data_IF_058464004041
#
_entry.id   IF_058464004041
#
_cell.length_a   1.000
_cell.length_b   1.000
_cell.length_c   1.000
_cell.angle_alpha   90.00
_cell.angle_beta   90.00
_cell.angle_gamma   90.00
#
_symmetry.space_group_name_H-M   'P 1'
#
loop_
_entity.id
_entity.type
_entity.pdbx_description
1 polymer ?
#
# COMPACT_ATOMS: atom_id res chain seq x y z
N UNK A 1 6.37 14.28 8.62
CA UNK A 1 6.73 13.82 10.24
C UNK A 1 7.52 13.14 10.42
N UNK A 2 8.03 11.80 10.26
CA UNK A 2 9.34 11.38 10.49
C UNK A 2 10.40 12.20 10.98
N UNK A 3 10.97 13.60 9.95
CA UNK A 3 11.66 14.72 9.95
C UNK A 3 11.70 16.06 10.84
N UNK A 4 10.12 16.18 11.18
CA UNK A 4 9.80 16.70 11.94
C UNK A 4 10.20 16.43 13.85
N UNK A 5 10.15 15.14 13.67
CA UNK A 5 10.24 14.39 15.11
C UNK A 5 11.59 14.51 15.42
N UNK A 6 12.94 14.23 14.44
CA UNK A 6 13.95 14.51 14.26
C UNK A 6 14.55 15.94 14.72
N UNK A 7 13.72 16.76 14.21
CA UNK A 7 14.34 18.36 14.23
C UNK A 7 13.61 18.81 15.18
N UNK A 8 12.37 18.96 16.13
CA UNK A 8 11.86 19.74 16.97
C UNK A 8 11.97 18.86 18.23
N UNK A 9 11.49 17.30 18.28
CA UNK A 9 11.02 16.57 19.41
C UNK A 9 12.09 15.41 19.41
N UNK A 10 11.87 15.58 21.20
CA UNK A 10 12.84 14.32 21.82
C UNK A 10 11.81 13.27 21.78
N UNK A 11 12.26 11.64 21.30
CA UNK A 11 11.68 10.40 21.35
C UNK A 11 11.82 10.04 22.83
N UNK A 12 11.02 9.87 23.69
CA UNK A 12 11.02 9.50 25.08
C UNK A 12 10.55 7.98 25.08
N UNK A 13 9.46 7.24 24.84
CA UNK A 13 9.72 6.05 24.63
C UNK A 13 8.80 5.71 23.33
N UNK A 14 8.71 4.17 22.93
CA UNK A 14 7.81 3.83 22.00
C UNK A 14 7.58 2.39 22.11
N UNK A 15 6.40 2.13 22.16
CA UNK A 15 5.47 0.87 22.08
C UNK A 15 4.93 0.50 20.63
N UNK A 16 5.83 -0.47 20.16
CA UNK A 16 5.05 -0.52 18.76
C UNK A 16 3.91 -1.48 18.75
N UNK A 17 2.61 -1.31 18.34
CA UNK A 17 1.99 -3.01 18.19
C UNK A 17 1.81 -3.47 16.80
N UNK A 18 2.60 -4.19 16.74
CA UNK A 18 2.84 -4.83 15.30
C UNK A 18 1.80 -6.32 15.42
N UNK A 19 1.51 -7.00 14.51
CA UNK A 19 1.38 -8.41 14.90
C UNK A 19 0.18 -8.75 16.05
N UNK A 20 -0.51 -7.88 16.49
CA UNK A 20 -1.31 -8.30 17.22
C UNK A 20 -2.75 -7.10 17.53
N UNK A 21 -3.75 -8.01 17.87
CA UNK A 21 -5.03 -7.40 17.15
C UNK A 21 -5.61 -7.02 18.89
N UNK A 22 -5.16 -5.27 18.97
CA UNK A 22 -5.74 -4.99 20.29
C UNK A 22 -7.33 -4.30 19.93
N UNK A 23 -7.79 -4.33 18.88
CA UNK A 23 -8.81 -3.31 18.62
C UNK A 23 -9.84 -4.47 17.40
N UNK A 24 -10.82 -4.69 17.92
CA UNK A 24 -11.61 -6.02 17.90
C UNK A 24 -12.64 -5.59 16.26
N UNK A 25 -12.59 -4.37 16.40
CA UNK A 25 -13.21 -3.69 15.09
C UNK A 25 -12.54 -2.97 14.19
N UNK A 26 -11.03 -2.79 14.23
CA UNK A 26 -9.89 -2.45 13.02
C UNK A 26 -8.74 -3.18 13.29
N UNK A 27 -8.85 -3.42 11.60
CA UNK A 27 -7.24 -4.42 11.56
C UNK A 27 -6.03 -3.09 11.02
N UNK A 28 -5.60 -2.76 12.30
CA UNK A 28 -4.80 -1.49 12.26
C UNK A 28 -3.49 -2.18 13.12
N UNK A 29 -2.62 -1.38 12.42
CA UNK A 29 -1.05 -1.11 13.27
C UNK A 29 -0.94 -0.34 14.26
N UNK A 30 -0.81 -0.16 14.99
CA UNK A 30 -0.84 1.07 16.30
C UNK A 30 0.56 1.39 16.48
N UNK A 31 0.67 2.36 16.90
CA UNK A 31 2.03 2.67 18.21
C UNK A 31 1.45 3.88 19.42
N UNK A 32 1.98 3.68 20.30
CA UNK A 32 2.00 4.50 21.54
C UNK A 32 3.48 5.11 21.30
N UNK A 33 3.66 6.24 21.16
CA UNK A 33 5.12 7.47 21.36
C UNK A 33 5.37 8.68 21.72
N UNK A 34 5.89 8.48 22.92
CA UNK A 34 5.75 9.54 24.10
C UNK A 34 6.95 10.84 23.52
N UNK A 35 6.69 11.75 23.50
CA UNK A 35 7.71 12.96 22.99
C UNK A 35 7.69 14.11 23.78
N UNK A 36 8.83 14.76 23.55
CA UNK A 36 8.93 16.06 24.53
C UNK A 36 9.56 16.97 23.30
N UNK A 37 8.99 18.36 23.61
CA UNK A 37 9.77 19.34 22.67
C UNK A 37 10.58 19.48 23.49
N UNK A 38 12.04 18.60 22.84
CA UNK A 38 13.25 19.03 22.94
C UNK A 38 13.84 18.60 21.92
N UNK A 39 14.91 19.66 21.40
CA UNK A 39 15.56 19.40 20.18
C UNK A 39 17.23 18.06 20.49
N UNK A 40 16.74 16.62 20.67
CA UNK A 40 17.78 16.14 21.09
C UNK A 40 17.28 14.76 20.60
N UNK A 41 18.18 14.44 19.96
CA UNK A 41 18.25 13.12 18.96
C UNK A 41 19.10 12.23 19.94
N UNK A 42 18.59 11.30 20.79
CA UNK A 42 19.62 10.29 21.70
C UNK A 42 18.69 8.83 21.63
N UNK A 43 19.34 8.01 22.13
CA UNK A 43 18.60 6.68 22.44
C UNK A 43 17.44 6.51 23.45
N UNK A 44 16.64 5.92 23.01
CA UNK A 44 15.72 5.87 23.64
C UNK A 44 15.18 4.39 23.55
N UNK A 45 13.88 4.31 24.78
CA UNK A 45 13.87 2.42 24.76
C UNK A 45 12.50 2.30 23.74
N UNK A 46 12.33 1.17 23.22
CA UNK A 46 11.05 1.38 22.53
C UNK A 46 10.65 -0.91 22.71
N UNK A 47 9.67 -0.91 22.57
CA UNK A 47 9.29 -1.90 22.75
C UNK A 47 8.26 -2.37 21.33
N UNK A 48 8.73 -3.80 20.73
CA UNK A 48 7.26 -4.39 19.88
C UNK A 48 6.74 -5.18 20.59
N UNK A 49 5.12 -5.16 20.44
CA UNK A 49 4.20 -5.92 21.24
C UNK A 49 4.64 -7.35 20.10
N UNK A 50 4.26 -8.11 20.65
CA UNK A 50 4.19 -9.37 19.86
C UNK A 50 2.70 -10.02 20.11
N UNK A 51 2.49 -11.33 19.38
CA UNK A 51 1.91 -11.95 19.79
C UNK A 51 1.65 -13.33 21.12
N UNK A 52 3.03 -13.12 21.88
CA UNK A 52 3.47 -13.57 23.33
C UNK A 52 3.16 -12.89 24.25
N UNK A 53 2.29 -11.08 23.80
CA UNK A 53 1.76 -10.62 25.15
C UNK A 53 0.07 -11.20 25.08
N UNK A 54 -0.28 -11.21 26.27
CA UNK A 54 -1.66 -11.89 26.31
C UNK A 54 -2.30 -10.59 27.07
N UNK A 55 -3.42 -10.99 26.75
CA UNK A 55 -4.52 -9.88 27.26
C UNK A 55 -4.99 -9.52 28.17
N UNK A 56 -4.85 -8.22 28.55
CA UNK A 56 -5.11 -8.10 30.51
C UNK A 56 -3.88 -8.27 31.30
N UNK A 57 -2.73 -8.67 30.52
CA UNK A 57 -1.29 -8.04 31.32
C UNK A 57 -1.11 -6.60 31.75
N UNK A 58 -0.29 -6.59 32.30
CA UNK A 58 0.22 -4.76 32.44
C UNK A 58 1.38 -4.34 31.02
N UNK A 59 0.92 -3.46 30.28
CA UNK A 59 2.01 -2.81 29.40
C UNK A 59 3.16 -2.21 29.80
N UNK A 60 3.08 -1.50 31.00
CA UNK A 60 3.96 -1.15 31.77
C UNK A 60 5.04 -2.51 31.91
N UNK A 61 4.70 -3.52 32.79
CA UNK A 61 5.56 -4.29 33.08
C UNK A 61 6.28 -5.44 31.86
N UNK A 62 5.52 -5.44 31.03
CA UNK A 62 5.68 -5.53 29.39
C UNK A 62 6.75 -5.09 29.13
N UNK A 63 6.55 -3.67 28.49
CA UNK A 63 7.70 -2.45 28.03
C UNK A 63 8.79 -3.00 29.15
N UNK A 64 8.97 -2.41 30.22
CA UNK A 64 10.16 -2.85 31.34
C UNK A 64 10.85 -3.98 30.54
N UNK A 65 10.32 -5.39 30.78
CA UNK A 65 10.93 -6.73 30.67
C UNK A 65 11.44 -6.47 29.65
N UNK A 66 10.39 -5.84 28.68
CA UNK A 66 11.23 -6.41 27.18
C UNK A 66 11.76 -5.15 25.78
N UNK A 67 12.03 -3.71 26.34
CA UNK A 67 12.24 -2.88 25.93
C UNK A 67 13.89 -2.73 25.49
N UNK A 68 14.11 -2.42 24.40
CA UNK A 68 15.73 -2.06 23.88
C UNK A 68 15.75 -0.78 23.62
N UNK A 69 17.05 -0.95 23.51
CA UNK A 69 17.48 0.78 23.36
C UNK A 69 17.56 0.61 21.57
N UNK A 70 16.78 2.22 20.82
CA UNK A 70 16.37 2.42 19.57
C UNK A 70 16.97 3.83 19.36
N UNK A 71 18.54 4.00 18.59
CA UNK A 71 18.89 5.25 17.80
C UNK A 71 18.36 5.31 16.43
N UNK A 72 17.05 7.12 16.46
CA UNK A 72 16.84 6.91 15.11
C UNK A 72 18.37 7.37 14.17
N UNK A 73 17.87 6.70 12.87
CA UNK A 73 18.84 7.01 11.59
C UNK A 73 18.48 8.69 10.89
N UNK A 74 19.48 9.33 10.68
CA UNK A 74 19.02 10.33 10.29
C UNK A 74 18.56 10.00 8.77
N UNK A 75 18.32 8.89 8.46
CA UNK A 75 17.31 8.88 7.58
C UNK A 75 15.82 9.00 7.76
N UNK A 76 15.16 9.11 6.52
CA UNK A 76 13.39 9.10 7.07
C UNK A 76 13.09 7.27 6.83
N UNK A 77 13.75 6.54 6.45
CA UNK A 77 13.96 5.07 6.46
C UNK A 77 14.68 4.54 7.72
N UNK A 78 13.49 4.37 8.58
CA UNK A 78 13.45 3.48 9.96
C UNK A 78 13.13 2.52 9.80
N UNK A 79 13.91 1.39 10.50
CA UNK A 79 13.36 0.15 11.01
C UNK A 79 13.18 -0.13 12.27
N UNK A 80 12.64 -0.37 12.99
CA UNK A 80 12.52 -0.13 14.36
C UNK A 80 12.37 -1.48 15.12
N UNK A 81 13.65 -1.99 14.81
CA UNK A 81 14.18 -3.65 15.25
C UNK A 81 15.18 -3.59 16.45
N UNK A 82 15.25 -4.41 17.18
CA UNK A 82 16.21 -4.61 17.96
C UNK A 82 17.57 -4.77 17.43
N UNK A 83 18.97 -5.05 17.96
CA UNK A 83 20.20 -5.06 17.76
C UNK A 83 20.40 -6.30 16.77
N UNK A 84 19.82 -7.01 17.67
CA UNK A 84 19.78 -8.32 16.54
C UNK A 84 19.00 -8.65 15.29
N UNK A 85 18.18 -8.20 15.20
CA UNK A 85 17.26 -7.56 14.14
C UNK A 85 18.24 -6.77 13.17
N UNK A 86 18.52 -6.05 13.51
CA UNK A 86 19.13 -5.08 12.64
C UNK A 86 20.40 -5.57 12.01
N UNK A 87 21.24 -6.31 13.15
CA UNK A 87 22.86 -7.35 12.03
C UNK A 87 22.39 -7.93 11.83
N UNK A 88 21.02 -8.58 11.37
CA UNK A 88 20.70 -10.13 10.53
C UNK A 88 20.05 -8.90 9.21
N UNK A 89 19.61 -7.65 9.17
CA UNK A 89 19.19 -6.98 8.15
C UNK A 89 20.21 -6.78 7.23
N UNK A 90 21.33 -6.02 8.33
CA UNK A 90 22.53 -5.06 7.45
C UNK A 90 23.62 -6.49 6.68
N UNK A 91 23.10 -7.63 7.37
CA UNK A 91 24.10 -8.64 6.83
C UNK A 91 23.14 -9.27 5.87
N UNK A 92 22.02 -9.44 5.32
CA UNK A 92 21.54 -9.73 4.01
C UNK A 92 21.49 -8.84 3.02
N UNK A 93 21.25 -7.55 3.37
CA UNK A 93 21.22 -6.19 2.63
C UNK A 93 22.84 -5.86 2.24
N UNK A 94 24.25 -6.33 2.49
CA UNK A 94 25.19 -6.46 2.02
C UNK A 94 25.26 -7.66 1.11
N UNK A 95 25.07 -8.58 1.09
CA UNK A 95 25.19 -9.60 0.45
C UNK A 95 24.47 -9.87 -0.69
N UNK A 96 23.27 -9.53 -0.79
CA UNK A 96 21.98 -9.31 -2.03
C UNK A 96 21.87 -7.91 -2.44
N UNK A 97 21.83 -7.75 -3.91
CA UNK A 97 21.33 -6.82 -4.72
C UNK A 97 20.05 -5.89 -4.35
N UNK A 98 19.69 -5.25 -3.90
CA UNK A 98 18.28 -4.23 -3.76
C UNK A 98 17.66 -4.53 -4.48
N UNK A 99 16.09 -4.64 -4.87
CA UNK A 99 15.08 -4.47 -5.98
C UNK A 99 15.53 -2.89 -6.74
N UNK A 100 15.33 -2.34 -5.75
CA UNK A 100 15.68 -0.88 -6.48
C UNK A 100 17.14 -0.69 -7.16
N UNK A 101 17.89 -1.88 -7.52
CA UNK A 101 18.95 -1.35 -7.92
C UNK A 101 19.27 -2.09 -9.29
N UNK A 102 18.44 -3.54 -9.80
CA UNK A 102 17.51 -4.13 -10.70
C UNK A 102 17.82 -3.13 -11.54
N UNK A 103 17.63 -3.54 -12.80
CA UNK A 103 17.47 -2.90 -14.25
C UNK A 103 15.70 -2.95 -14.46
N UNK A 104 14.82 -2.61 -13.60
CA UNK A 104 13.32 -2.75 -13.44
C UNK A 104 12.81 -1.29 -13.53
N UNK A 105 11.34 -1.34 -13.69
CA UNK A 105 10.99 -0.12 -13.81
C UNK A 105 9.52 -0.72 -12.49
N UNK A 106 10.09 -0.24 -11.55
CA UNK A 106 8.57 -0.82 -10.36
C UNK A 106 7.61 0.41 -10.75
N UNK A 107 6.44 -0.18 -11.21
CA UNK A 107 5.58 1.04 -11.31
C UNK A 107 4.04 0.43 -10.71
N UNK A 108 3.29 1.19 -10.06
CA UNK A 108 1.90 0.99 -9.46
C UNK A 108 0.96 0.39 -10.70
N UNK A 109 -0.28 -0.78 -10.03
CA UNK A 109 -0.96 -1.36 -11.03
C UNK A 109 -2.23 0.43 -11.24
N UNK A 110 -3.22 0.23 -11.96
CA UNK A 110 -4.33 0.34 -12.96
C UNK A 110 -4.61 1.13 -11.78
N UNK A 111 -5.01 2.41 -11.25
CA UNK A 111 -6.35 3.19 -10.56
C UNK A 111 -6.82 3.79 -11.95
N UNK A 112 -8.35 2.75 -11.44
CA UNK A 112 -9.61 3.55 -12.00
C UNK A 112 -10.38 4.79 -11.52
N UNK A 113 -9.93 5.26 -9.91
CA UNK A 113 -10.94 6.25 -9.39
C UNK A 113 -12.10 5.52 -8.90
N UNK A 114 -13.02 4.44 -9.87
CA UNK A 114 -14.25 3.92 -9.42
C UNK A 114 -14.45 2.41 -10.25
N UNK A 115 -13.64 1.62 -9.25
CA UNK A 115 -13.99 -0.06 -9.98
C UNK A 115 -15.22 0.18 -10.45
N UNK A 116 -16.30 -0.02 -10.08
CA UNK A 116 -17.62 -0.56 -10.04
C UNK A 116 -18.19 0.09 -11.30
N UNK A 117 -17.77 1.22 -11.94
CA UNK A 117 -18.15 1.36 -13.35
C UNK A 117 -16.98 1.15 -14.18
N UNK A 118 -15.62 0.97 -14.04
CA UNK A 118 -14.34 0.72 -15.05
C UNK A 118 -14.13 -0.94 -15.21
N UNK A 119 -14.57 -1.81 -14.05
CA UNK A 119 -14.38 -3.17 -14.20
C UNK A 119 -15.63 -3.89 -13.95
N UNK A 120 -15.59 -4.42 -15.58
CA UNK A 120 -16.99 -5.38 -15.86
C UNK A 120 -16.28 -6.70 -15.49
N UNK A 121 -17.42 -7.72 -15.53
CA UNK A 121 -17.27 -9.22 -15.82
C UNK A 121 -17.72 -9.34 -17.04
N UNK A 122 -17.15 -10.80 -17.88
CA UNK A 122 -17.31 -11.48 -18.89
C UNK A 122 -19.09 -11.26 -19.64
N UNK A 123 -19.88 -11.55 -18.77
CA UNK A 123 -21.07 -11.02 -19.65
C UNK A 123 -21.31 -9.39 -19.48
N UNK A 124 -21.18 -8.51 -18.62
CA UNK A 124 -21.25 -7.36 -19.28
C UNK A 124 -20.58 -7.12 -19.99
N UNK A 125 -18.56 -7.69 -20.78
CA UNK A 125 -17.98 -7.43 -21.65
C UNK A 125 -18.55 -8.05 -22.99
N UNK A 126 -19.35 -8.45 -22.87
CA UNK A 126 -19.79 -9.71 -24.40
C UNK A 126 -21.30 -8.99 -24.67
N UNK A 127 -21.80 -8.26 -23.51
CA UNK A 127 -22.78 -7.41 -24.16
C UNK A 127 -22.50 -6.19 -24.93
N UNK A 128 -21.77 -5.41 -24.35
CA UNK A 128 -20.98 -4.04 -25.04
C UNK A 128 -20.18 -4.42 -26.06
N UNK A 129 -19.59 -5.69 -26.68
CA UNK A 129 -19.20 -6.01 -28.17
C UNK A 129 -20.26 -6.25 -28.65
N UNK A 130 -21.19 -7.02 -27.96
CA UNK A 130 -22.67 -7.38 -29.28
C UNK A 130 -23.10 -6.42 -29.55
N UNK A 131 -23.23 -5.34 -29.21
CA UNK A 131 -24.02 -3.50 -29.16
C UNK A 131 -23.06 -2.92 -30.44
N UNK A 132 -21.68 -3.00 -30.08
CA UNK A 132 -20.56 -2.63 -31.01
C UNK A 132 -19.44 -3.46 -31.06
N UNK A 133 -18.54 -3.95 -31.91
CA UNK A 133 -17.89 -4.75 -32.29
C UNK A 133 -16.35 -3.58 -31.64
N UNK A 134 -16.62 -2.96 -32.36
CA UNK A 134 -15.67 -1.51 -31.93
C UNK A 134 -15.02 -1.17 -30.29
N UNK A 135 -16.09 -1.50 -29.56
CA UNK A 135 -15.85 -1.72 -28.13
C UNK A 135 -14.74 -2.58 -27.63
N UNK A 136 -14.40 -3.38 -28.33
CA UNK A 136 -13.34 -4.49 -27.93
C UNK A 136 -11.34 -3.83 -28.10
N UNK A 137 -11.73 -2.56 -28.75
CA UNK A 137 -10.36 -1.53 -28.42
C UNK A 137 -10.33 -1.27 -27.48
N UNK A 138 -11.44 -0.71 -26.72
CA UNK A 138 -11.29 -0.41 -25.28
C UNK A 138 -11.48 -0.83 -24.03
N UNK A 139 -12.18 -2.40 -24.43
CA UNK A 139 -12.35 -3.71 -23.56
C UNK A 139 -10.94 -4.18 -23.19
N UNK A 140 -10.07 -4.47 -21.64
CA UNK A 140 -8.83 -5.22 -21.80
C UNK A 140 -9.47 -6.22 -20.38
N UNK A 141 -8.96 -7.38 -20.76
CA UNK A 141 -8.65 -7.86 -19.95
C UNK A 141 -7.48 -7.63 -18.36
N UNK A 142 -8.19 -8.13 -16.87
CA UNK A 142 -7.00 -7.51 -16.75
C UNK A 142 -6.57 -8.35 -15.29
N UNK A 143 -5.87 -8.12 -14.12
CA UNK A 143 -5.93 -9.02 -12.55
C UNK A 143 -5.80 -8.23 -11.77
N UNK A 144 -6.27 -8.27 -10.63
CA UNK A 144 -6.37 -7.62 -9.22
C UNK A 144 -5.27 -7.85 -8.65
N UNK A 145 -4.45 -7.19 -7.57
CA UNK A 145 -3.72 -8.21 -6.51
C UNK A 145 -4.49 -9.24 -5.80
N UNK A 146 -5.30 -9.41 -5.22
CA UNK A 146 -5.93 -10.48 -4.64
C UNK A 146 -6.14 -11.65 -6.01
N UNK A 147 -5.74 -11.32 -7.20
CA UNK A 147 -6.00 -12.75 -8.12
C UNK A 147 -4.65 -12.85 -8.24
N UNK A 148 -3.75 -12.39 -7.55
CA UNK A 148 -1.91 -12.78 -7.82
C UNK A 148 -2.03 -13.68 -6.57
N UNK A 149 -1.23 -15.10 -7.02
CA UNK A 149 -1.12 -15.97 -5.72
C UNK A 149 0.68 -16.32 -5.87
N UNK A 150 1.53 -16.90 -5.07
CA UNK A 150 2.94 -17.47 -4.46
C UNK A 150 2.71 -17.94 -6.22
N UNK A 151 3.78 -17.47 -7.53
CA UNK A 151 4.61 -17.98 -8.55
C UNK A 151 3.08 -17.80 -9.89
N UNK A 152 1.68 -17.93 -9.00
CA UNK A 152 0.91 -17.88 -10.70
C UNK A 152 -0.09 -16.78 -10.23
N UNK A 153 -0.99 -17.04 -11.59
CA UNK A 153 -2.26 -15.88 -11.00
C UNK A 153 -3.53 -16.52 -10.95
N UNK A 154 -4.92 -16.06 -10.92
CA UNK A 154 -6.29 -16.95 -11.07
C UNK A 154 -6.86 -15.63 -12.01
N UNK A 155 -7.16 -16.17 -13.23
CA UNK A 155 -7.74 -14.94 -14.32
C UNK A 155 -9.44 -14.99 -13.91
N UNK A 156 -10.28 -14.10 -13.41
CA UNK A 156 -11.27 -14.02 -12.70
C UNK A 156 -12.54 -14.08 -13.77
N UNK A 157 -11.59 -13.67 -15.35
CA UNK A 157 -13.04 -13.50 -16.26
C UNK A 157 -13.17 -11.25 -16.15
N UNK A 158 -12.76 -11.06 -15.52
CA UNK A 158 -12.68 -9.41 -15.38
C UNK A 158 -12.12 -8.63 -16.43
N UNK A 159 -12.86 -7.75 -16.91
CA UNK A 159 -12.30 -6.93 -17.32
C UNK A 159 -12.38 -4.88 -17.44
N UNK A 160 -11.29 -4.54 -17.82
CA UNK A 160 -11.15 -2.95 -17.47
C UNK A 160 -12.01 -2.27 -18.96
N UNK A 161 -13.00 -1.68 -18.71
CA UNK A 161 -12.89 0.18 -19.71
C UNK A 161 -11.67 0.77 -19.88
N UNK A 162 -11.14 0.58 -20.67
CA UNK A 162 -9.59 1.82 -20.61
C UNK A 162 -9.97 2.65 -21.25
N UNK A 163 -11.01 3.67 -20.89
CA UNK A 163 -11.64 4.71 -21.30
C UNK A 163 -10.90 5.93 -21.12
N UNK A 164 -9.41 6.15 -21.35
CA UNK A 164 -8.44 7.26 -20.46
C UNK A 164 -8.17 8.72 -20.89
N UNK A 165 -7.77 9.59 -20.34
CA UNK A 165 -7.74 10.98 -20.59
C UNK A 165 -6.54 11.22 -21.53
N UNK A 166 -5.56 9.80 -21.34
CA UNK A 166 -4.76 10.55 -22.64
C UNK A 166 -3.09 10.84 -21.93
N UNK A 167 -2.36 11.24 -22.30
CA UNK A 167 -0.62 11.42 -21.71
C UNK A 167 -0.24 12.20 -22.43
N UNK A 168 -0.20 13.53 -22.19
CA UNK A 168 0.29 14.82 -22.83
C UNK A 168 1.83 14.81 -22.68
N UNK A 169 2.52 14.17 -22.23
CA UNK A 169 3.90 14.01 -22.16
C UNK A 169 4.32 13.14 -23.07
N UNK A 170 3.84 12.15 -23.57
CA UNK A 170 3.77 11.05 -24.86
C UNK A 170 3.00 11.94 -25.95
N UNK A 171 2.64 12.62 -25.83
CA UNK A 171 1.42 12.74 -27.11
C UNK A 171 -0.23 12.17 -27.24
N UNK A 172 -0.43 10.88 -26.39
CA UNK A 172 -1.04 9.76 -26.13
C UNK A 172 -2.62 11.08 -26.09
N UNK A 173 -3.59 10.85 -26.77
CA UNK A 173 -4.31 11.15 -27.21
C UNK A 173 -5.93 11.05 -25.63
N UNK A 174 -6.73 11.81 -25.60
CA UNK A 174 -7.76 11.12 -24.74
C UNK A 174 -8.68 10.06 -25.44
N UNK A 175 -9.38 9.25 -25.05
CA UNK A 175 -10.68 8.39 -26.04
C UNK A 175 -11.43 9.21 -25.76
N UNK A 176 -12.09 9.54 -26.96
CA UNK A 176 -13.34 10.15 -26.80
C UNK A 176 -14.62 9.21 -26.91
N UNK A 177 -15.26 8.38 -25.84
CA UNK A 177 -16.15 7.68 -25.54
C UNK A 177 -17.22 7.82 -26.48
N UNK A 178 -17.69 9.38 -25.95
CA UNK A 178 -18.86 10.02 -26.20
C UNK A 178 -19.25 9.90 -28.08
N UNK A 179 -18.18 9.74 -28.58
CA UNK A 179 -18.46 9.87 -30.51
C UNK A 179 -18.19 8.47 -30.39
N UNK A 180 -16.66 8.17 -30.24
CA UNK A 180 -16.15 6.66 -30.32
C UNK A 180 -16.74 5.42 -30.29
N UNK A 181 -17.38 5.36 -28.73
CA UNK A 181 -17.78 4.24 -28.06
C UNK A 181 -18.96 4.57 -27.62
N UNK A 182 -20.14 5.05 -28.47
CA UNK A 182 -21.42 5.48 -27.55
C UNK A 182 -21.97 4.54 -26.19
N UNK A 183 -21.96 3.51 -26.86
CA UNK A 183 -22.47 2.11 -25.35
C UNK A 183 -21.02 2.34 -24.52
N UNK A 184 -20.21 2.43 -24.51
CA UNK A 184 -19.27 2.68 -23.35
C UNK A 184 -19.68 3.57 -22.35
N UNK A 185 -19.76 4.65 -23.16
CA UNK A 185 -20.28 6.12 -22.85
C UNK A 185 -21.49 5.91 -21.89
N UNK A 186 -22.53 5.53 -22.42
CA UNK A 186 -23.57 5.02 -21.59
C UNK A 186 -23.80 4.03 -20.41
N UNK A 187 -23.00 3.17 -20.44
CA UNK A 187 -23.00 2.11 -19.63
C UNK A 187 -21.81 3.30 -18.45
N UNK A 188 -20.71 4.01 -18.33
CA UNK A 188 -20.16 4.11 -17.67
C UNK A 188 -21.20 5.62 -17.21
N UNK A 189 -22.12 6.22 -18.04
CA UNK A 189 -22.84 7.65 -17.84
C UNK A 189 -23.95 6.74 -16.35
N UNK A 190 -24.36 6.21 -16.62
CA UNK A 190 -24.99 5.34 -15.71
C UNK A 190 -24.38 5.35 -14.09
N UNK A 191 -23.14 5.35 -14.01
CA UNK A 191 -22.87 5.55 -12.67
C UNK A 191 -22.43 6.98 -12.15
N UNK A 192 -23.05 7.76 -12.82
CA UNK A 192 -23.06 9.40 -12.57
C UNK A 192 -23.62 9.73 -11.34
N UNK A 193 -23.37 10.26 -10.23
CA UNK A 193 -24.26 10.70 -9.21
C UNK A 193 -25.48 11.65 -9.92
N UNK A 194 -26.95 10.94 -9.59
CA UNK A 194 -28.23 12.20 -10.67
C UNK A 194 -28.32 13.00 -9.52
#
# INVERSE_FOLDING_TARGET
MKKYFINHLRPIALLNIEDVQIFEEATVESNIVTLQKAIQSSSFPVVNLSKEYIYGNSLTDYFESNKFQFTPPQTTEWFIGNKSAGLLKGKIESAVKLLKDYNVRINFGVKTGYNEAFIIDEKKKNELIAADNKNIEVIRPIIRGRDLKKYFYEFENIYLINTHNGIKSIGLKRVDSEIEYPRIYEHLKSFHPK
#
